data_IF_490399065790
#
_entry.id   IF_490399065790
#
_cell.length_a   1.000
_cell.length_b   1.000
_cell.length_c   1.000
_cell.angle_alpha   90.00
_cell.angle_beta   90.00
_cell.angle_gamma   90.00
#
_symmetry.space_group_name_H-M   'P 1'
#
loop_
_entity.id
_entity.type
_entity.pdbx_description
1 polymer ?
#
# COMPACT_ATOMS: atom_id res chain seq x y z
N UNK A 1 16.11 -1.82 -10.79
CA UNK A 1 15.52 -3.07 -11.42
C UNK A 1 16.95 -3.88 -11.56
N UNK A 2 17.61 -3.26 -11.60
CA UNK A 2 19.30 -4.10 -11.75
C UNK A 2 19.54 -5.01 -10.44
N UNK A 3 19.00 -4.65 -8.88
CA UNK A 3 19.37 -5.70 -7.75
C UNK A 3 18.60 -7.31 -8.12
N UNK A 4 16.93 -7.18 -8.44
CA UNK A 4 16.55 -8.19 -8.45
C UNK A 4 16.85 -9.09 -9.49
N UNK A 5 17.41 -8.48 -10.50
CA UNK A 5 17.83 -9.44 -11.83
C UNK A 5 19.28 -9.99 -11.26
N UNK A 6 20.48 -9.39 -10.89
CA UNK A 6 21.50 -9.66 -10.45
C UNK A 6 21.66 -10.96 -9.38
N UNK A 7 20.50 -11.08 -8.58
CA UNK A 7 20.57 -12.03 -7.68
C UNK A 7 19.75 -13.28 -8.35
N UNK A 8 18.92 -12.82 -9.49
CA UNK A 8 18.16 -14.29 -10.09
C UNK A 8 19.28 -14.83 -11.12
N UNK A 9 20.03 -14.13 -11.52
CA UNK A 9 21.87 -14.12 -12.17
C UNK A 9 22.54 -14.95 -11.49
N UNK A 10 22.38 -15.52 -10.29
CA UNK A 10 23.70 -15.89 -9.72
C UNK A 10 22.88 -17.77 -9.51
N UNK A 11 23.19 -18.54 -9.25
CA UNK A 11 22.46 -19.77 -9.72
C UNK A 11 22.49 -20.14 -7.91
N UNK A 12 23.19 -19.86 -7.46
CA UNK A 12 23.52 -20.37 -5.83
C UNK A 12 22.29 -19.60 -4.92
N UNK A 13 22.16 -18.07 -5.21
CA UNK A 13 21.42 -17.08 -4.72
C UNK A 13 20.27 -17.34 -4.84
N UNK A 14 19.71 -17.51 -6.35
CA UNK A 14 18.46 -17.49 -6.83
C UNK A 14 17.63 -19.09 -6.19
N UNK A 15 18.56 -19.92 -5.76
CA UNK A 15 17.58 -21.15 -5.09
C UNK A 15 17.35 -20.90 -3.92
N UNK A 16 17.41 -20.34 -3.07
CA UNK A 16 17.82 -20.25 -1.72
C UNK A 16 17.01 -18.40 -1.43
N UNK A 17 16.73 -17.70 -2.12
CA UNK A 17 16.19 -15.72 -2.04
C UNK A 17 15.12 -16.44 -2.16
N UNK A 18 14.24 -15.83 -1.53
CA UNK A 18 12.76 -15.63 -1.73
C UNK A 18 12.72 -13.41 -2.00
N UNK A 19 11.70 -13.49 -2.68
CA UNK A 19 11.71 -11.46 -2.86
C UNK A 19 10.22 -11.35 -2.87
N UNK A 20 10.27 -10.40 -1.70
CA UNK A 20 8.90 -9.62 -1.57
C UNK A 20 8.88 -8.23 -1.73
N UNK A 21 7.74 -7.93 -2.90
CA UNK A 21 7.33 -6.55 -2.73
C UNK A 21 6.11 -5.65 -2.34
N UNK A 22 6.61 -4.58 -1.45
CA UNK A 22 6.03 -4.08 -0.82
C UNK A 22 5.72 -2.70 -1.07
N UNK A 23 4.60 -2.25 -0.92
CA UNK A 23 4.06 -0.60 -1.88
C UNK A 23 3.07 -0.20 -1.14
N UNK A 24 2.58 0.88 -0.86
CA UNK A 24 1.52 1.64 -0.61
C UNK A 24 0.52 1.66 -1.91
N UNK A 25 0.34 1.33 -3.19
CA UNK A 25 -0.47 0.95 -4.08
C UNK A 25 -1.48 0.14 -3.52
N UNK A 26 -2.35 0.38 -4.35
CA UNK A 26 -3.53 -0.93 -4.23
C UNK A 26 -3.05 -2.04 -5.49
N UNK A 27 -3.64 -3.04 -5.52
CA UNK A 27 -3.54 -4.48 -6.26
C UNK A 27 -3.70 -3.94 -7.59
N UNK A 28 -4.42 -3.08 -7.95
CA UNK A 28 -4.78 -2.42 -9.23
C UNK A 28 -3.49 -2.06 -9.90
N UNK A 29 -2.87 -0.47 -9.07
CA UNK A 29 -2.03 0.45 -9.55
C UNK A 29 -0.76 -0.09 -9.23
N UNK A 30 -0.83 -1.99 -9.09
CA UNK A 30 0.32 -2.19 -8.76
C UNK A 30 0.50 -3.05 -9.51
N UNK A 31 -0.14 -4.01 -9.79
CA UNK A 31 -0.15 -4.57 -11.31
C UNK A 31 0.11 -3.83 -12.38
N UNK A 32 -0.60 -2.50 -12.57
CA UNK A 32 -0.43 -1.89 -13.85
C UNK A 32 0.64 -0.82 -14.04
N UNK A 33 1.52 -0.74 -12.95
CA UNK A 33 3.12 -0.37 -12.24
C UNK A 33 3.78 -1.72 -12.88
N UNK A 34 3.28 -2.56 -12.60
CA UNK A 34 4.70 -3.60 -13.14
C UNK A 34 4.40 -4.03 -14.25
N UNK A 35 2.98 -4.23 -15.03
CA UNK A 35 2.73 -4.89 -16.20
C UNK A 35 3.48 -2.98 -17.76
N UNK A 36 3.59 -1.91 -17.12
CA UNK A 36 4.10 -0.84 -17.73
C UNK A 36 5.68 -1.04 -17.35
N UNK A 37 6.12 -1.84 -16.64
CA UNK A 37 7.69 -2.25 -16.51
C UNK A 37 8.34 -3.39 -17.22
N UNK A 38 7.10 -3.94 -18.01
CA UNK A 38 7.57 -5.79 -18.56
C UNK A 38 7.68 -6.32 -17.41
N UNK A 39 7.44 -6.37 -16.11
CA UNK A 39 7.83 -6.89 -14.94
C UNK A 39 6.13 -8.12 -14.90
N UNK A 40 6.48 -9.50 -14.49
CA UNK A 40 6.06 -10.45 -14.06
C UNK A 40 5.46 -10.21 -12.55
N UNK A 41 4.05 -10.35 -12.25
CA UNK A 41 4.01 -10.21 -10.98
C UNK A 41 4.53 -11.45 -10.23
N UNK A 42 4.73 -12.98 -11.20
CA UNK A 42 5.05 -13.99 -10.48
C UNK A 42 6.46 -13.98 -10.37
N UNK A 43 7.16 -13.02 -10.84
CA UNK A 43 8.82 -12.75 -10.25
C UNK A 43 8.84 -12.52 -8.85
N UNK A 44 8.18 -12.23 -7.75
CA UNK A 44 7.56 -11.83 -6.72
C UNK A 44 7.38 -13.11 -5.72
N UNK A 45 7.92 -13.86 -4.94
CA UNK A 45 7.24 -15.15 -4.06
C UNK A 45 6.14 -13.97 -2.98
N UNK A 46 5.98 -12.78 -2.95
CA UNK A 46 4.83 -12.33 -2.61
C UNK A 46 5.02 -10.66 -2.85
N UNK A 47 3.11 -10.60 -3.24
CA UNK A 47 3.35 -9.10 -2.94
C UNK A 47 2.61 -8.24 -2.18
N UNK A 48 2.76 -7.57 -1.18
CA UNK A 48 2.03 -6.90 -0.05
C UNK A 48 1.85 -4.91 -0.46
N UNK A 49 0.46 -5.37 -0.54
CA UNK A 49 -0.12 -3.79 -1.09
C UNK A 49 -0.95 -3.07 0.13
N UNK A 50 -1.44 -1.78 -0.59
CA UNK A 50 -2.15 -1.08 0.61
C UNK A 50 -1.05 -0.77 1.99
N UNK A 51 -0.72 -0.53 1.65
CA UNK A 51 0.32 -0.33 2.94
C UNK A 51 0.33 -1.22 3.78
N UNK A 52 0.29 -2.61 3.35
CA UNK A 52 0.16 -3.52 4.28
C UNK A 52 -1.07 -4.48 4.52
N UNK A 53 -2.47 -3.86 3.82
CA UNK A 53 -3.44 -4.49 4.29
C UNK A 53 -3.66 -5.46 3.41
N UNK A 54 -3.50 -5.94 2.36
CA UNK A 54 -3.39 -7.26 1.26
C UNK A 54 -1.94 -7.96 0.66
N UNK A 55 -2.08 -8.90 1.36
CA UNK A 55 -1.05 -10.25 0.94
C UNK A 55 -0.99 -10.97 0.05
N UNK A 56 -0.14 -11.12 -1.39
CA UNK A 56 -0.62 -12.01 -2.47
C UNK A 56 0.29 -12.53 -2.78
N UNK A 57 0.22 -14.43 -2.50
CA UNK A 57 1.17 -14.74 -3.03
C UNK A 57 0.89 -15.67 -4.72
N UNK A 58 1.67 -15.59 -5.45
CA UNK A 58 1.46 -16.57 -6.75
C UNK A 58 1.56 -18.02 -6.19
N UNK A 59 -0.28 -18.75 -7.46
CA UNK A 59 -0.33 -19.50 -6.74
C UNK A 59 0.33 -20.89 -7.07
N UNK A 60 1.12 -21.26 -5.98
CA UNK A 60 1.66 -22.91 -6.89
C UNK A 60 0.81 -24.06 -7.43
N UNK A 61 -0.37 -23.71 -7.63
CA UNK A 61 -1.36 -24.57 -7.87
C UNK A 61 -2.50 -24.69 -9.19
N UNK A 62 -2.17 -22.80 -9.66
CA UNK A 62 -3.26 -22.26 -10.47
C UNK A 62 -2.51 -22.17 -11.82
N UNK A 63 -2.37 -22.90 -12.76
CA UNK A 63 -1.90 -22.85 -14.02
C UNK A 63 -1.21 -21.97 -14.56
N UNK A 64 -2.30 -20.68 -14.29
CA UNK A 64 -1.83 -19.33 -15.05
C UNK A 64 -1.16 -18.42 -13.85
N UNK A 65 -0.51 -19.02 -13.31
CA UNK A 65 0.39 -18.26 -12.36
C UNK A 65 -0.23 -17.12 -11.45
N UNK A 66 -1.56 -17.04 -11.09
CA UNK A 66 -2.77 -16.24 -10.99
C UNK A 66 -2.60 -15.84 -9.63
N UNK A 67 -2.13 -14.18 -8.88
CA UNK A 67 -2.08 -14.02 -7.56
C UNK A 67 -3.07 -14.27 -7.03
N UNK A 68 -3.05 -14.94 -5.54
CA UNK A 68 -4.02 -15.11 -4.70
C UNK A 68 -3.50 -14.32 -3.30
N UNK A 69 -4.97 -13.72 -2.69
CA UNK A 69 -5.18 -13.21 -1.72
C UNK A 69 -4.62 -14.15 -0.38
N UNK A 70 -3.71 -13.62 0.66
CA UNK A 70 -3.77 -14.83 1.73
C UNK A 70 -4.94 -14.08 2.31
N UNK A 71 -5.91 -15.31 2.76
CA UNK A 71 -7.11 -15.22 3.70
C UNK A 71 -6.58 -15.50 5.34
N UNK A 72 -5.99 -15.83 5.62
CA UNK A 72 -5.81 -16.01 6.93
C UNK A 72 -4.93 -14.67 7.54
N UNK A 73 -4.43 -14.15 6.33
CA UNK A 73 -3.97 -12.70 6.67
C UNK A 73 -4.82 -11.38 6.71
N UNK A 74 -5.95 -11.65 5.74
CA UNK A 74 -7.07 -10.69 6.09
C UNK A 74 -7.75 -10.93 7.03
N UNK A 75 -8.35 -12.35 7.67
CA UNK A 75 -8.56 -12.81 9.10
C UNK A 75 -7.81 -11.73 9.94
N UNK A 76 -6.51 -12.02 10.41
CA UNK A 76 -5.67 -11.80 11.31
C UNK A 76 -5.56 -9.85 11.52
N UNK A 77 -5.65 -9.20 10.42
CA UNK A 77 -5.92 -7.90 10.55
C UNK A 77 -6.85 -6.69 10.80
N UNK A 78 -7.95 -8.02 10.31
CA UNK A 78 -9.81 -7.16 10.81
C UNK A 78 -9.77 -7.39 12.19
N UNK A 79 -9.40 -8.58 12.96
CA UNK A 79 -9.56 -8.59 14.61
C UNK A 79 -8.86 -7.52 15.37
N UNK A 80 -8.28 -6.59 14.41
CA UNK A 80 -6.68 -5.46 15.64
C UNK A 80 -7.26 -4.53 14.57
N UNK A 81 -8.23 -4.25 14.14
CA UNK A 81 -8.04 -3.05 12.95
C UNK A 81 -8.69 -2.07 13.60
N UNK A 82 -8.27 -1.07 13.90
CA UNK A 82 -9.33 0.29 14.91
C UNK A 82 -9.51 1.68 13.30
N UNK A 83 -9.59 1.06 12.34
CA UNK A 83 -10.12 2.37 11.66
C UNK A 83 -10.97 3.20 12.21
N UNK A 84 -11.95 3.53 12.84
CA UNK A 84 -12.45 4.62 13.31
C UNK A 84 -11.56 5.91 14.48
N UNK A 85 -10.35 4.94 14.72
CA UNK A 85 -9.75 5.66 15.85
C UNK A 85 -8.93 6.36 14.92
N UNK A 86 -8.18 5.70 14.15
CA UNK A 86 -7.24 6.10 13.39
C UNK A 86 -8.00 7.50 12.41
N UNK A 87 -9.15 7.12 11.50
CA UNK A 87 -9.91 8.49 11.01
C UNK A 87 -10.04 9.79 12.37
N UNK A 88 -10.42 8.69 13.00
CA UNK A 88 -10.40 9.96 14.39
C UNK A 88 -9.56 11.15 14.46
N UNK A 89 -8.09 10.64 14.78
CA UNK A 89 -6.78 10.83 14.83
C UNK A 89 -6.21 11.76 14.24
N UNK A 90 -6.43 11.10 12.60
CA UNK A 90 -6.16 12.04 11.59
C UNK A 90 -6.86 13.57 11.42
N UNK A 91 -8.24 13.26 11.54
CA UNK A 91 -9.29 14.41 11.88
C UNK A 91 -8.60 15.70 13.03
N UNK A 92 -8.48 14.97 13.99
CA UNK A 92 -7.91 16.31 14.98
C UNK A 92 -6.59 16.65 14.61
N UNK A 93 -5.57 15.88 14.23
CA UNK A 93 -4.15 16.56 13.71
C UNK A 93 -4.49 17.24 12.65
N UNK A 94 -5.45 17.02 11.56
CA UNK A 94 -5.34 18.15 10.51
C UNK A 94 -6.46 19.52 10.58
N UNK A 95 -7.13 19.58 11.93
CA UNK A 95 -7.96 20.40 12.29
C UNK A 95 -7.14 20.96 13.32
N UNK A 96 -6.23 20.82 14.19
CA UNK A 96 -5.40 21.04 15.36
C UNK A 96 -4.36 22.72 14.85
N UNK A 97 -5.30 23.66 14.20
CA UNK A 97 -4.62 24.60 13.79
C UNK A 97 -4.69 25.20 15.54
N UNK A 98 -3.29 26.36 16.07
CA UNK A 98 -3.18 27.28 17.02
C UNK A 98 -4.11 28.10 16.89
N UNK A 99 -5.41 28.29 17.39
CA UNK A 99 -5.79 29.92 18.28
C UNK A 99 -6.37 30.64 16.98
N UNK A 100 -6.63 30.47 16.03
CA UNK A 100 -7.37 30.58 15.13
C UNK A 100 -8.87 30.94 14.60
N UNK A 101 -9.60 31.74 14.69
CA UNK A 101 -11.40 31.17 14.81
C UNK A 101 -11.64 30.69 13.39
N UNK A 102 -13.17 30.20 13.71
CA UNK A 102 -13.88 29.31 12.95
C UNK A 102 -14.72 30.59 12.18
N UNK A 103 -13.73 30.18 10.90
CA UNK A 103 -14.49 30.07 9.50
C UNK A 103 -14.47 28.94 9.21
N UNK A 104 -15.61 28.87 8.37
CA UNK A 104 -15.47 27.42 7.61
C UNK A 104 -14.55 26.47 7.04
N UNK A 105 -13.47 26.13 7.46
CA UNK A 105 -12.47 25.17 7.10
C UNK A 105 -12.61 23.92 6.22
N UNK A 106 -12.92 24.34 5.16
CA UNK A 106 -12.64 22.91 4.52
C UNK A 106 -11.44 22.34 5.25
N UNK A 107 -11.61 20.58 5.24
CA UNK A 107 -10.18 20.13 5.84
C UNK A 107 -9.10 20.23 4.36
N UNK A 108 -8.03 20.17 4.97
CA UNK A 108 -6.76 20.06 3.94
C UNK A 108 -6.55 19.33 3.15
N UNK A 109 -7.28 18.12 3.68
CA UNK A 109 -7.24 16.55 3.18
C UNK A 109 -8.58 16.21 2.45
N UNK A 110 -8.94 15.12 1.83
CA UNK A 110 -9.81 14.52 1.41
C UNK A 110 -9.49 13.01 1.25
N UNK A 111 -10.19 12.00 1.74
CA UNK A 111 -10.50 10.61 1.62
C UNK A 111 -10.45 10.23 0.39
N UNK A 112 -8.99 9.26 -0.15
CA UNK A 112 -9.13 9.22 -1.72
C UNK A 112 -9.75 7.74 -1.46
N UNK A 113 -10.98 7.44 -1.37
CA UNK A 113 -11.94 6.09 -1.47
C UNK A 113 -11.34 5.39 -2.64
N UNK A 114 -10.61 5.70 -4.01
CA UNK A 114 -9.99 4.75 -4.56
C UNK A 114 -8.70 4.15 -4.71
N UNK A 115 -7.78 4.32 -3.86
CA UNK A 115 -7.10 4.09 -3.26
C UNK A 115 -7.16 3.26 -1.58
N UNK A 116 -8.26 3.75 -1.17
CA UNK A 116 -8.65 3.31 0.39
C UNK A 116 -9.56 1.80 0.53
N UNK A 117 -9.30 1.10 1.39
CA UNK A 117 -9.84 -0.62 1.31
C UNK A 117 -10.24 -0.20 3.13
N UNK A 118 -10.88 -1.26 3.31
CA UNK A 118 -10.65 -1.61 5.17
C UNK A 118 -10.55 -1.57 6.06
N UNK A 119 -8.70 -1.83 5.20
CA UNK A 119 -7.58 -1.51 6.54
C UNK A 119 -6.31 -0.87 6.02
N UNK A 120 -6.81 0.30 4.78
CA UNK A 120 -5.58 1.31 4.53
C UNK A 120 -6.34 2.39 3.74
N UNK A 121 -6.50 3.41 4.63
CA UNK A 121 -6.80 5.14 3.97
C UNK A 121 -5.94 6.03 3.70
N UNK A 122 -6.21 6.21 2.15
CA UNK A 122 -5.41 7.21 1.41
C UNK A 122 -6.14 8.37 2.03
N UNK A 123 -5.16 9.49 1.42
CA UNK A 123 -6.02 11.05 1.93
C UNK A 123 -5.33 11.77 0.67
N UNK A 124 -5.89 12.48 -0.19
CA UNK A 124 -5.58 13.47 -0.96
C UNK A 124 -5.21 15.26 0.08
N UNK A 125 -3.89 15.61 -0.29
CA UNK A 125 -4.18 16.73 -0.04
C UNK A 125 -4.55 17.63 -1.27
N UNK A 126 -5.55 18.68 -0.58
CA UNK A 126 -6.39 19.83 -1.65
C UNK A 126 -5.84 21.32 -1.32
N UNK A 127 -5.33 21.32 0.03
CA UNK A 127 -4.19 22.58 0.12
C UNK A 127 -2.98 22.22 0.30
N UNK A 128 -1.89 22.39 -0.65
CA UNK A 128 -0.49 22.36 -0.87
C UNK A 128 0.19 23.46 -0.12
N UNK A 129 -0.24 24.64 0.15
CA UNK A 129 0.59 25.76 0.88
C UNK A 129 -0.11 25.35 2.41
N UNK A 130 -0.39 24.37 3.25
CA UNK A 130 -0.28 23.72 4.67
C UNK A 130 0.42 22.53 4.66
N UNK A 131 1.15 22.22 3.53
CA UNK A 131 2.45 20.84 3.54
C UNK A 131 3.68 21.34 4.20
N UNK A 132 3.74 21.12 5.51
CA UNK A 132 5.14 21.58 6.14
C UNK A 132 6.37 21.03 5.56
N UNK A 133 7.18 21.76 4.72
CA UNK A 133 8.76 21.25 4.14
C UNK A 133 9.59 20.74 5.28
N UNK A 134 9.89 19.59 5.17
CA UNK A 134 10.90 18.97 6.29
C UNK A 134 12.38 19.25 5.61
N UNK A 135 12.86 20.26 5.89
CA UNK A 135 14.31 20.56 5.39
C UNK A 135 15.23 19.79 6.24
#
# INVERSE_FOLDING_TARGET
>A
QRIVKAVQLDPQTARVSGFALSTAMTMQETTEFLTSGNIQANEFDAIICSSGSEVYYPGVHTEDGKLSPDQDYAVHIDYRWGVEGLKSTIGKLMNASDGEEKHEKTSPIEEDLKSSNAHCISYKINDLSKVSEIY
#
